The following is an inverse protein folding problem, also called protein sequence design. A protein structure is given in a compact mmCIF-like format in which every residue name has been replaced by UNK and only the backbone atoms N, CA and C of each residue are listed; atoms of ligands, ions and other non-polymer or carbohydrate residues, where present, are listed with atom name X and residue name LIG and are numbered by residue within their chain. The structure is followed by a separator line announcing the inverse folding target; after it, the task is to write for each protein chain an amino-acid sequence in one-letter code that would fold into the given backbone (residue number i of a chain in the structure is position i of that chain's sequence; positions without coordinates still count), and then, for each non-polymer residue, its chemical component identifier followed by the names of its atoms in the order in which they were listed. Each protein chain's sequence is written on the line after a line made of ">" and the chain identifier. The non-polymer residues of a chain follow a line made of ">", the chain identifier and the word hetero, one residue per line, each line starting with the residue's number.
data_IF_141575636109
#
_entry.id   IF_141575636109
#
_cell.length_a   1.000
_cell.length_b   1.000
_cell.length_c   1.000
_cell.angle_alpha   90.00
_cell.angle_beta   90.00
_cell.angle_gamma   90.00
#
_symmetry.space_group_name_H-M   'P 1'
#
loop_
_entity.id
_entity.type
_entity.pdbx_description
1 polymer ?
#
# COMPACT_ATOMS: atom_id res chain seq x y z
N UNK A 1 -26.60 14.05 -13.66
CA UNK A 1 -25.87 13.32 -14.68
C UNK A 1 -24.70 13.98 -15.23
N UNK A 2 -23.14 14.01 -15.25
CA UNK A 2 -22.37 14.69 -15.82
C UNK A 2 -22.02 14.36 -17.05
N UNK A 3 -21.93 15.51 -18.20
CA UNK A 3 -21.30 15.34 -19.44
C UNK A 3 -20.35 15.76 -19.77
N UNK A 4 -19.33 15.11 -20.63
CA UNK A 4 -18.42 15.71 -21.23
C UNK A 4 -18.37 16.19 -22.30
N UNK A 5 -18.30 17.44 -22.95
CA UNK A 5 -18.56 18.40 -23.96
C UNK A 5 -17.49 17.78 -25.25
N UNK A 6 -17.48 16.80 -26.37
CA UNK A 6 -16.37 16.98 -27.48
C UNK A 6 -16.83 17.90 -28.50
N UNK A 7 -15.86 18.30 -29.12
CA UNK A 7 -15.81 19.26 -30.15
C UNK A 7 -16.89 19.08 -31.47
N UNK A 8 -17.47 18.00 -31.16
CA UNK A 8 -18.79 17.77 -32.09
C UNK A 8 -20.24 17.42 -31.23
N UNK A 9 -20.20 17.86 -30.00
CA UNK A 9 -21.88 18.37 -29.79
C UNK A 9 -22.33 16.79 -29.00
N UNK A 10 -21.66 15.91 -29.30
CA UNK A 10 -21.96 14.49 -28.48
C UNK A 10 -21.34 14.55 -27.01
N UNK A 11 -22.54 14.45 -26.89
CA UNK A 11 -23.08 13.95 -25.28
C UNK A 11 -22.27 12.62 -24.98
N UNK A 12 -21.30 11.95 -24.06
CA UNK A 12 -21.11 10.78 -23.81
C UNK A 12 -21.54 10.70 -22.17
N UNK A 13 -21.99 10.06 -21.36
CA UNK A 13 -22.54 9.67 -20.21
C UNK A 13 -20.98 9.53 -19.28
N UNK A 14 -21.18 10.40 -18.15
CA UNK A 14 -20.00 10.15 -17.90
C UNK A 14 -20.22 8.67 -16.69
N UNK A 15 -19.72 7.52 -16.83
CA UNK A 15 -19.74 6.77 -16.12
C UNK A 15 -19.44 6.91 -14.78
N UNK A 16 -19.88 7.46 -13.78
CA UNK A 16 -19.35 7.48 -12.26
C UNK A 16 -18.53 6.44 -12.14
N UNK A 17 -17.41 6.31 -12.11
CA UNK A 17 -16.49 5.38 -11.90
C UNK A 17 -15.71 6.02 -10.48
N UNK A 18 -14.34 5.45 -9.85
CA UNK A 18 -13.73 5.15 -8.77
C UNK A 18 -13.21 6.13 -8.55
N UNK A 19 -13.14 7.26 -7.94
CA UNK A 19 -12.00 7.98 -7.60
C UNK A 19 -11.05 7.62 -7.52
N UNK A 20 -9.10 7.76 -7.86
CA UNK A 20 -8.23 7.21 -7.19
C UNK A 20 -7.22 8.41 -7.62
N UNK A 21 -6.32 8.60 -6.86
CA UNK A 21 -4.59 10.05 -7.00
C UNK A 21 -3.74 8.77 -5.96
N UNK A 22 -2.69 8.56 -6.56
CA UNK A 22 -1.37 8.31 -6.21
C UNK A 22 -0.78 9.62 -6.09
N UNK A 23 -0.47 10.15 -4.34
CA UNK A 23 0.14 10.88 -3.75
C UNK A 23 1.69 10.48 -3.85
N UNK A 24 2.73 10.84 -4.00
CA UNK A 24 4.26 10.70 -3.94
C UNK A 24 4.72 12.50 -3.26
N UNK A 25 5.31 10.93 -2.16
CA UNK A 25 6.44 12.20 -1.42
C UNK A 25 7.73 11.26 -2.04
N UNK A 26 8.39 12.90 -2.44
CA UNK A 26 9.93 12.44 -3.22
C UNK A 26 11.11 12.94 -2.30
N UNK A 27 11.00 12.90 -1.18
CA UNK A 27 12.13 13.26 -0.17
C UNK A 27 11.86 11.58 0.93
N UNK A 28 10.95 11.00 0.79
CA UNK A 28 10.92 9.99 1.41
C UNK A 28 11.09 8.52 0.19
N UNK A 29 10.51 9.00 -0.87
CA UNK A 29 10.22 8.17 -1.83
C UNK A 29 8.84 6.91 -1.19
N UNK A 30 7.79 7.54 -0.54
CA UNK A 30 7.07 6.89 -0.35
C UNK A 30 5.63 7.22 -1.26
N UNK A 31 4.92 6.62 -1.69
CA UNK A 31 3.61 6.52 -2.41
C UNK A 31 2.48 6.13 -1.72
N UNK A 32 1.27 6.92 -1.51
CA UNK A 32 0.19 6.89 -0.82
C UNK A 32 -0.71 6.71 -1.85
N UNK A 33 -2.35 6.07 -0.98
CA UNK A 33 -3.12 6.53 -2.14
C UNK A 33 -4.29 6.97 -1.77
N UNK A 34 -5.14 8.34 -2.25
CA UNK A 34 -6.72 8.57 -1.89
C UNK A 34 -7.28 7.96 -3.07
N UNK A 35 -8.45 6.90 -2.52
CA UNK A 35 -9.27 6.40 -3.26
C UNK A 35 -10.58 6.29 -2.93
N UNK A 36 -11.73 5.52 -3.78
CA UNK A 36 -13.55 5.71 -3.44
C UNK A 36 -14.54 5.28 -4.30
N UNK A 37 -15.16 5.85 -3.81
CA UNK A 37 -17.06 5.66 -4.70
C UNK A 37 -17.32 7.24 -4.29
N UNK A 38 -16.96 8.10 -5.74
CA UNK A 38 -17.80 9.13 -6.30
C UNK A 38 -19.40 9.48 -6.09
N UNK A 39 -19.95 8.27 -6.70
CA UNK A 39 -21.53 8.63 -6.59
C UNK A 39 -22.08 7.88 -5.26
N UNK A 40 -21.16 7.58 -4.14
CA UNK A 40 -21.38 6.93 -2.98
C UNK A 40 -21.24 7.82 -1.89
N UNK A 41 -20.13 9.16 -2.17
CA UNK A 41 -19.63 9.80 -1.12
C UNK A 41 -18.60 8.90 0.05
N UNK A 42 -17.60 7.97 -0.45
CA UNK A 42 -16.91 7.70 0.38
C UNK A 42 -15.76 7.31 -0.26
N UNK A 43 -14.58 7.76 0.42
CA UNK A 43 -13.15 7.97 0.18
C UNK A 43 -12.17 6.96 1.63
N UNK A 44 -11.46 6.66 1.40
CA UNK A 44 -10.45 5.83 2.00
C UNK A 44 -8.69 6.23 1.77
N UNK A 45 -7.99 6.76 2.99
CA UNK A 45 -6.44 6.83 2.24
C UNK A 45 -5.49 5.83 2.73
N UNK A 46 -4.69 4.91 1.79
CA UNK A 46 -3.92 3.98 2.25
C UNK A 46 -2.87 4.31 2.19
N UNK A 47 -2.01 3.67 2.90
CA UNK A 47 -0.02 4.31 3.74
C UNK A 47 0.02 5.92 3.85
N UNK A 48 -0.73 6.52 4.31
CA UNK A 48 -0.56 7.87 4.32
C UNK A 48 0.87 8.40 4.76
N UNK A 49 1.43 9.00 4.41
CA UNK A 49 2.20 9.80 5.02
C UNK A 49 2.34 11.26 5.79
N UNK A 50 2.54 11.14 7.15
CA UNK A 50 2.39 12.35 7.79
C UNK A 50 2.03 13.62 7.02
N UNK A 51 3.14 14.27 6.34
CA UNK A 51 3.40 15.18 5.68
C UNK A 51 2.24 15.68 4.40
N UNK A 52 1.77 14.75 4.00
CA UNK A 52 1.05 14.68 2.60
C UNK A 52 -0.62 14.71 3.69
N UNK A 53 -0.44 14.79 4.71
CA UNK A 53 -2.37 15.18 5.67
C UNK A 53 -2.97 16.14 4.72
N UNK A 54 -2.84 17.20 5.39
CA UNK A 54 -3.35 18.26 4.75
C UNK A 54 -3.51 18.43 3.05
N UNK A 55 -2.69 17.66 2.43
CA UNK A 55 -3.10 17.24 0.81
C UNK A 55 -4.57 16.62 0.55
N UNK A 56 -4.29 15.24 1.33
CA UNK A 56 -5.52 13.66 1.26
C UNK A 56 -6.74 15.26 1.59
N UNK A 57 -6.96 15.87 3.06
CA UNK A 57 -8.14 16.51 3.49
C UNK A 57 -8.53 17.29 1.81
N UNK A 58 -7.53 18.45 1.61
CA UNK A 58 -7.80 19.38 0.70
C UNK A 58 -8.61 18.47 -0.70
N UNK A 59 -8.11 17.37 -1.53
CA UNK A 59 -8.46 16.44 -2.09
C UNK A 59 -10.09 16.09 -1.82
N UNK A 60 -9.88 15.56 -0.41
CA UNK A 60 -11.42 15.20 -0.45
C UNK A 60 -12.10 16.26 -0.33
N UNK A 61 -12.13 17.55 0.28
CA UNK A 61 -12.74 18.82 0.68
C UNK A 61 -13.15 19.00 -1.54
N UNK A 62 -12.29 19.05 -1.96
CA UNK A 62 -12.33 19.89 -3.58
C UNK A 62 -12.99 18.61 -4.05
N UNK A 63 -13.30 17.22 -3.43
CA UNK A 63 -14.35 16.92 -4.27
C UNK A 63 -15.64 16.29 -3.60
N UNK A 64 -15.97 17.17 -2.30
CA UNK A 64 -17.18 17.17 -1.46
C UNK A 64 -17.18 15.93 -1.00
N UNK A 65 -16.09 15.22 -0.52
CA UNK A 65 -16.40 14.02 -0.21
C UNK A 65 -15.72 13.22 0.82
N UNK A 66 -16.41 12.87 2.12
CA UNK A 66 -15.30 12.70 3.05
C UNK A 66 -14.66 11.30 3.22
N UNK A 67 -13.39 11.92 4.29
CA UNK A 67 -12.47 10.31 3.96
C UNK A 67 -12.93 9.51 5.24
N UNK A 68 -13.73 8.30 4.83
CA UNK A 68 -14.35 7.62 6.07
C UNK A 68 -13.84 6.49 6.73
N UNK A 69 -12.58 6.03 5.80
CA UNK A 69 -11.47 4.83 6.28
C UNK A 69 -9.93 5.44 5.93
N UNK A 70 -8.95 5.07 7.00
CA UNK A 70 -7.59 5.21 6.61
C UNK A 70 -7.08 3.52 6.59
N UNK A 71 -6.12 3.12 5.83
CA UNK A 71 -5.69 1.30 5.93
C UNK A 71 -4.36 1.67 5.44
N UNK A 72 -3.83 0.60 6.28
CA UNK A 72 -2.42 0.40 6.63
C UNK A 72 -1.95 -0.50 5.90
N UNK A 73 -0.90 -1.19 4.59
CA UNK A 73 -0.92 -2.18 4.34
C UNK A 73 0.25 -3.08 5.25
N UNK A 74 0.96 -2.50 6.06
CA UNK A 74 1.64 -3.02 7.03
C UNK A 74 2.15 -1.61 8.26
N UNK A 75 2.87 -1.89 9.39
CA UNK A 75 3.12 -0.64 10.23
C UNK A 75 4.21 -0.45 9.90
N UNK A 76 4.58 0.77 9.35
CA UNK A 76 5.44 1.43 8.41
C UNK A 76 6.67 1.80 9.44
N UNK A 77 7.99 1.13 9.04
CA UNK A 77 9.56 1.68 9.65
C UNK A 77 10.11 2.50 9.15
N UNK A 78 9.66 3.00 7.93
CA UNK A 78 10.53 3.85 7.66
C UNK A 78 10.26 5.53 7.40
N UNK A 79 9.13 5.36 7.42
CA UNK A 79 7.96 7.03 7.46
C UNK A 79 7.53 7.12 8.27
N UNK A 80 6.61 8.24 9.06
CA UNK A 80 5.68 8.67 10.39
C UNK A 80 4.41 8.69 9.41
N UNK A 81 3.47 7.30 9.69
CA UNK A 81 2.27 7.52 9.52
C UNK A 81 1.31 8.60 9.34
N UNK A 82 0.23 8.88 8.78
CA UNK A 82 -0.98 9.74 8.52
C UNK A 82 -1.51 9.77 9.48
N UNK A 83 -1.48 8.17 9.67
CA UNK A 83 -3.20 7.54 10.31
C UNK A 83 -3.54 8.14 11.36
N UNK A 84 -2.77 8.39 12.16
CA UNK A 84 -3.38 9.21 13.27
C UNK A 84 -4.11 10.31 13.16
N UNK A 85 -3.22 10.74 12.56
CA UNK A 85 -3.68 12.54 12.17
C UNK A 85 -4.97 12.63 10.84
N UNK A 86 -4.99 11.89 10.29
CA UNK A 86 -6.26 11.73 9.85
C UNK A 86 -7.90 11.14 10.24
N UNK A 87 -7.71 9.95 11.43
CA UNK A 87 -8.69 9.80 12.40
C UNK A 87 -8.95 10.95 13.02
N UNK A 88 -8.12 11.56 13.85
CA UNK A 88 -8.47 12.58 14.67
C UNK A 88 -9.15 13.94 13.84
N UNK A 89 -9.10 14.05 12.83
CA UNK A 89 -9.66 15.11 11.94
C UNK A 89 -10.85 14.69 11.25
N UNK A 90 -11.25 13.91 10.96
CA UNK A 90 -12.20 13.20 10.14
C UNK A 90 -13.42 12.09 10.58
N UNK A 91 -12.89 11.30 11.97
CA UNK A 91 -13.67 10.68 12.58
C UNK A 91 -13.83 9.13 11.64
N UNK A 92 -12.71 9.11 10.67
CA UNK A 92 -12.62 7.88 9.99
C UNK A 92 -11.94 6.15 10.65
N UNK A 93 -12.23 5.70 10.05
CA UNK A 93 -12.04 3.98 10.94
C UNK A 93 -10.42 3.81 10.38
N UNK A 94 -9.75 3.77 11.00
CA UNK A 94 -8.49 3.17 11.12
C UNK A 94 -8.53 1.66 10.69
N UNK A 95 -7.77 0.97 9.63
CA UNK A 95 -7.99 -0.62 9.55
C UNK A 95 -6.43 -0.98 9.50
N UNK A 96 -6.14 -1.90 9.89
CA UNK A 96 -4.41 -2.86 10.07
C UNK A 96 -4.93 -3.81 9.50
N UNK A 97 -3.44 -4.64 9.18
CA UNK A 97 -3.39 -6.23 9.21
C UNK A 97 -4.27 -6.68 10.40
N UNK A 98 -4.45 -7.70 10.69
CA UNK A 98 -4.40 -8.48 11.77
C UNK A 98 -3.37 -8.93 12.11
N UNK A 99 -2.82 -9.10 13.46
CA UNK A 99 -1.32 -9.47 13.96
C UNK A 99 -0.52 -8.03 13.81
N UNK A 100 -0.71 -6.78 13.78
CA UNK A 100 -0.14 -5.75 13.33
C UNK A 100 0.40 -5.18 14.56
N UNK A 101 -0.23 -5.79 15.77
CA UNK A 101 0.47 -5.16 17.00
C UNK A 101 0.17 -3.65 17.13
N UNK A 102 -0.91 -2.83 16.61
CA UNK A 102 -1.23 -1.77 16.93
C UNK A 102 -1.98 -1.34 18.11
N UNK A 103 -1.52 -0.30 19.09
CA UNK A 103 -1.76 -0.25 20.62
C UNK A 103 -2.72 0.51 20.64
N UNK A 104 -3.40 1.17 20.02
CA UNK A 104 -4.51 2.34 19.11
C UNK A 104 -5.99 1.77 18.84
N UNK A 105 -6.94 2.08 19.28
CA UNK A 105 -8.24 1.47 18.41
C UNK A 105 -8.46 1.48 17.01
N UNK A 106 -8.70 0.49 16.30
CA UNK A 106 -8.16 0.13 14.60
C UNK A 106 -9.38 -1.48 14.49
N UNK A 107 -9.78 -1.53 13.15
CA UNK A 107 -10.54 -2.69 13.06
C UNK A 107 -8.94 -3.34 12.52
N UNK A 108 -9.20 -4.82 12.98
CA UNK A 108 -8.18 -5.54 12.19
C UNK A 108 -8.83 -6.35 11.49
N UNK A 109 -7.90 -6.39 10.50
CA UNK A 109 -8.58 -6.93 9.07
C UNK A 109 -7.85 -8.16 8.84
N UNK A 110 -8.50 -9.42 8.89
CA UNK A 110 -7.96 -10.81 8.27
C UNK A 110 -7.79 -10.71 6.62
N UNK A 111 -7.54 -11.87 6.40
CA UNK A 111 -7.12 -12.43 5.08
C UNK A 111 -8.70 -12.45 4.38
N UNK A 112 -8.52 -11.97 2.92
CA UNK A 112 -10.05 -11.67 2.94
C UNK A 112 -11.01 -10.84 3.10
N UNK A 113 -10.79 -10.24 4.26
CA UNK A 113 -11.85 -9.08 4.35
C UNK A 113 -11.81 -8.02 3.58
N UNK A 114 -13.19 -7.04 3.65
CA UNK A 114 -13.58 -6.33 2.62
C UNK A 114 -13.72 -5.16 3.31
N UNK A 115 -13.31 -4.00 2.80
CA UNK A 115 -13.45 -2.42 2.99
C UNK A 115 -14.26 -1.88 1.92
N UNK A 116 -15.64 -1.29 1.95
CA UNK A 116 -16.63 -1.18 0.92
C UNK A 116 -16.69 0.19 1.22
N UNK A 117 -16.18 0.70 -0.03
CA UNK A 117 -16.65 2.28 0.00
C UNK A 117 -17.62 2.71 -1.42
N UNK A 118 -19.01 2.40 -0.87
CA UNK A 118 -19.64 2.07 -1.80
C UNK A 118 -19.52 1.03 -3.08
N UNK A 119 -19.71 1.42 -4.52
CA UNK A 119 -19.13 0.61 -5.32
C UNK A 119 -17.36 0.31 -5.33
N UNK A 120 -16.94 1.33 -4.68
CA UNK A 120 -15.00 0.40 -4.60
C UNK A 120 -15.22 -0.41 -3.35
N UNK A 121 -14.42 -1.39 -3.51
CA UNK A 121 -14.05 -2.64 -2.53
C UNK A 121 -12.42 -2.56 -2.56
N UNK A 122 -12.09 -2.34 -1.13
CA UNK A 122 -10.40 -2.79 -1.12
C UNK A 122 -10.43 -4.58 -0.41
N UNK A 123 -10.37 -5.75 -1.11
CA UNK A 123 -9.90 -6.85 -0.52
C UNK A 123 -8.73 -7.00 0.08
N UNK A 124 -8.49 -7.25 1.62
CA UNK A 124 -7.28 -7.28 1.77
C UNK A 124 -6.95 -9.01 1.41
N UNK A 125 -5.39 -8.76 1.15
CA UNK A 125 -4.68 -9.96 0.76
C UNK A 125 -3.37 -10.31 1.42
N UNK A 126 -3.43 -11.34 2.55
CA UNK A 126 -2.55 -11.35 3.32
C UNK A 126 -1.01 -11.87 2.48
N UNK A 127 -0.19 -10.84 2.86
CA UNK A 127 1.39 -10.77 1.96
C UNK A 127 2.13 -10.95 3.06
N UNK A 128 2.82 -11.46 4.22
CA UNK A 128 3.51 -11.26 4.68
C UNK A 128 5.14 -11.61 4.23
N UNK A 129 6.10 -10.84 5.27
CA UNK A 129 7.05 -11.20 4.65
C UNK A 129 8.26 -10.13 5.09
N UNK A 130 7.52 -8.87 4.28
CA UNK A 130 8.19 -7.60 4.32
C UNK A 130 8.36 -7.22 6.03
N UNK A 131 7.01 -7.38 6.59
CA UNK A 131 6.42 -7.53 7.64
C UNK A 131 6.02 -8.55 8.04
N UNK A 132 5.80 -8.66 9.65
CA UNK A 132 4.86 -10.42 9.74
C UNK A 132 3.81 -10.31 9.52
N UNK A 133 2.88 -8.61 10.19
CA UNK A 133 1.58 -8.40 9.10
C UNK A 133 1.34 -7.73 8.14
N UNK A 134 1.12 -8.17 7.13
CA UNK A 134 1.18 -7.38 6.22
C UNK A 134 0.15 -7.46 5.05
N UNK A 135 -0.62 -6.59 4.47
CA UNK A 135 -1.47 -7.15 3.88
C UNK A 135 -1.34 -6.22 2.21
N UNK A 136 -2.04 -6.82 1.04
CA UNK A 136 -1.84 -6.03 -0.31
C UNK A 136 -3.44 -5.83 -0.07
N UNK A 137 -3.71 -4.49 -0.96
CA UNK A 137 -5.07 -4.60 -1.17
C UNK A 137 -5.39 -4.52 -2.52
N UNK A 138 -6.45 -5.73 -2.85
CA UNK A 138 -6.81 -5.89 -4.17
C UNK A 138 -8.33 -4.93 -4.62
N UNK A 139 -8.14 -4.05 -5.26
CA UNK A 139 -9.07 -3.13 -5.54
C UNK A 139 -10.27 -3.52 -7.05
N UNK A 140 -11.28 -3.24 -6.26
CA UNK A 140 -12.44 -3.58 -7.33
C UNK A 140 -13.39 -2.73 -7.55
N UNK A 141 -13.90 -1.72 -8.69
CA UNK A 141 -14.83 -0.52 -9.30
C UNK A 141 -16.55 -1.75 -9.36
N UNK A 142 -16.79 -1.81 -8.72
CA UNK A 142 -18.29 -2.39 -9.12
C UNK A 142 -19.25 -1.71 -9.96
N UNK A 143 -18.74 -0.58 -9.87
CA UNK A 143 -19.71 0.57 -10.74
C UNK A 143 -19.52 0.45 -12.31
N UNK A 144 -17.84 -0.32 -13.15
CA UNK A 144 -17.46 -1.20 -14.10
C UNK A 144 -17.42 -2.62 -14.58
N UNK A 145 -17.00 -2.97 -12.87
CA UNK A 145 -16.80 -4.47 -13.45
C UNK A 145 -16.73 -5.09 -11.94
N UNK A 146 -17.49 -6.63 -12.06
CA UNK A 146 -16.89 -7.41 -10.80
C UNK A 146 -15.39 -7.52 -10.76
N UNK A 147 -14.69 -7.86 -11.61
CA UNK A 147 -13.27 -8.28 -12.01
C UNK A 147 -12.34 -7.12 -10.90
N UNK A 148 -11.37 -7.33 -10.55
CA UNK A 148 -10.52 -6.77 -9.66
C UNK A 148 -9.59 -5.69 -11.31
N UNK A 149 -9.42 -4.53 -10.49
CA UNK A 149 -9.09 -3.79 -11.71
C UNK A 149 -7.14 -2.99 -11.40
N UNK A 150 -7.17 -2.97 -10.13
CA UNK A 150 -6.02 -2.83 -9.21
C UNK A 150 -5.37 -3.59 -8.06
N UNK A 151 -3.83 -3.14 -7.64
CA UNK A 151 -3.56 -3.88 -6.46
C UNK A 151 -2.58 -3.00 -6.12
N UNK A 152 -2.93 -2.48 -4.89
CA UNK A 152 -1.81 -1.92 -3.66
C UNK A 152 -1.05 -2.84 -2.81
N UNK A 153 0.12 -3.07 -3.74
CA UNK A 153 0.91 -3.89 -2.89
C UNK A 153 1.94 -3.53 -1.57
N UNK A 154 1.43 -2.75 -1.48
CA UNK A 154 2.50 -2.44 -0.10
C UNK A 154 3.93 -2.29 -0.46
N UNK A 155 4.50 -3.31 0.52
CA UNK A 155 6.24 -3.18 0.24
C UNK A 155 6.28 -4.37 -0.09
N UNK A 156 5.45 -5.64 -0.07
CA UNK A 156 6.05 -7.03 -0.71
C UNK A 156 6.41 -6.74 -2.00
N UNK A 157 5.53 -6.12 -3.23
CA UNK A 157 5.93 -6.22 -4.07
C UNK A 157 6.53 -5.18 -4.92
N UNK A 158 7.42 -4.93 -4.83
CA UNK A 158 7.77 -3.36 -5.72
C UNK A 158 8.12 -3.74 -7.02
N UNK A 159 8.27 -2.41 -7.60
CA UNK A 159 8.72 -2.53 -9.32
C UNK A 159 9.84 -2.42 -9.15
N UNK A 160 10.50 -3.70 -10.13
CA UNK A 160 11.53 -4.04 -10.46
C UNK A 160 12.40 -4.67 -9.06
N UNK A 161 11.75 -5.10 -8.04
CA UNK A 161 12.43 -5.59 -6.84
C UNK A 161 11.33 -6.14 -5.55
N UNK A 162 11.51 -6.80 -5.19
CA UNK A 162 10.70 -7.34 -4.08
C UNK A 162 11.08 -6.93 -2.46
N UNK A 163 9.90 -6.52 -1.20
CA UNK A 163 10.41 -5.74 -0.22
C UNK A 163 11.51 -6.86 0.71
N UNK A 164 12.26 -5.80 1.59
CA UNK A 164 13.24 -6.20 2.46
C UNK A 164 12.92 -6.85 3.39
N UNK A 165 13.32 -8.05 3.91
CA UNK A 165 12.36 -8.67 5.26
C UNK A 165 13.39 -8.18 6.46
N UNK A 166 14.14 -7.46 6.41
CA UNK A 166 14.60 -7.25 7.71
C UNK A 166 14.43 -6.27 8.96
N UNK A 167 13.63 -5.20 7.95
CA UNK A 167 13.05 -4.01 9.53
C UNK A 167 12.28 -4.20 10.33
N UNK A 168 11.64 -5.45 10.26
CA UNK A 168 10.72 -6.09 11.50
C UNK A 168 11.51 -7.10 12.02
N UNK A 169 12.43 -7.61 11.75
CA UNK A 169 13.00 -8.65 12.07
C UNK A 169 13.72 -8.28 13.13
N UNK A 170 13.88 -9.39 14.46
CA UNK A 170 15.28 -9.39 15.51
C UNK A 170 15.98 -10.46 15.49
N UNK A 171 17.30 -10.43 14.68
CA UNK A 171 18.30 -11.32 14.45
C UNK A 171 17.88 -12.14 12.94
N UNK A 172 19.46 -12.58 12.34
CA UNK A 172 19.41 -13.31 11.14
C UNK A 172 17.81 -14.18 10.81
N UNK A 173 18.23 -15.17 11.67
CA UNK A 173 16.90 -16.31 11.73
C UNK A 173 15.78 -15.95 11.64
N UNK A 174 15.37 -14.75 11.94
CA UNK A 174 14.13 -13.97 12.09
C UNK A 174 13.93 -13.17 10.46
N UNK A 175 14.88 -12.35 10.13
CA UNK A 175 14.91 -12.26 8.65
C UNK A 175 14.37 -13.14 7.65
N UNK A 176 15.61 -14.41 8.17
CA UNK A 176 15.56 -15.36 7.08
C UNK A 176 14.43 -16.26 7.02
N UNK A 177 13.67 -15.99 8.20
CA UNK A 177 12.07 -16.79 7.69
C UNK A 177 11.43 -15.67 7.41
N UNK A 178 11.55 -14.03 7.56
CA UNK A 178 10.70 -13.29 6.66
C UNK A 178 10.45 -13.68 5.31
N UNK A 179 12.20 -13.91 5.12
CA UNK A 179 12.49 -13.63 3.59
C UNK A 179 11.56 -15.00 3.05
N UNK A 180 11.94 -16.30 3.57
CA UNK A 180 10.76 -17.15 3.21
C UNK A 180 9.12 -16.79 3.01
N UNK A 181 8.95 -16.36 4.06
CA UNK A 181 7.33 -16.15 3.97
C UNK A 181 7.03 -14.94 2.67
N UNK A 182 7.80 -14.17 2.58
CA UNK A 182 7.55 -13.03 1.43
C UNK A 182 7.65 -14.20 0.10
N UNK A 183 8.74 -15.18 -0.37
CA UNK A 183 8.73 -15.76 -1.33
C UNK A 183 7.33 -16.19 -1.32
N UNK A 184 7.00 -17.06 -0.85
CA UNK A 184 5.06 -17.48 -0.41
C UNK A 184 4.53 -16.39 -0.72
N UNK A 185 4.27 -15.56 0.23
CA UNK A 185 3.75 -14.14 -0.58
C UNK A 185 3.58 -13.71 -2.16
N UNK A 186 4.60 -13.99 -2.38
CA UNK A 186 4.80 -13.83 -3.91
C UNK A 186 3.97 -14.43 -4.93
N UNK A 187 5.06 -15.84 -4.84
CA UNK A 187 4.54 -16.94 -5.30
C UNK A 187 2.87 -17.12 -5.79
N UNK A 188 2.50 -17.47 -4.28
CA UNK A 188 1.36 -17.99 -3.98
C UNK A 188 0.24 -17.36 -3.39
N UNK A 189 0.14 -15.87 -3.79
CA UNK A 189 -0.42 -15.01 -3.72
C UNK A 189 -0.87 -14.00 -4.76
N UNK A 190 0.20 -12.87 -4.79
CA UNK A 190 0.55 -11.90 -5.78
C UNK A 190 0.61 -12.63 -6.92
N UNK A 191 1.68 -13.61 -7.40
CA UNK A 191 1.52 -13.79 -8.99
C UNK A 191 0.34 -14.82 -8.73
N UNK A 192 -0.50 -15.14 -7.98
CA UNK A 192 -1.92 -15.95 -9.14
C UNK A 192 -2.51 -14.66 -9.05
N UNK A 193 -2.63 -13.55 -9.09
CA UNK A 193 -3.44 -12.31 -9.29
C UNK A 193 -3.20 -12.14 -11.40
N UNK A 194 -4.60 -11.82 -12.05
CA UNK A 194 -4.92 -11.92 -13.37
C UNK A 194 -3.86 -10.98 -13.26
N UNK A 195 -2.91 -11.04 -14.79
CA UNK A 195 -2.07 -10.13 -15.36
C UNK A 195 -2.23 -8.48 -16.10
N UNK A 196 -3.16 -8.37 -15.94
CA UNK A 196 -4.27 -7.07 -16.16
C UNK A 196 -4.32 -6.29 -15.25
N UNK A 197 -4.06 -6.57 -13.61
CA UNK A 197 -4.17 -5.73 -12.49
C UNK A 197 -2.77 -4.83 -12.56
N UNK A 198 -3.28 -3.48 -12.65
CA UNK A 198 -2.09 -2.19 -12.38
C UNK A 198 -1.55 -2.22 -10.97
N UNK A 199 -0.55 -2.72 -10.93
CA UNK A 199 0.03 -2.55 -9.60
C UNK A 199 0.90 -1.40 -9.22
N UNK A 200 0.18 -0.95 -7.58
CA UNK A 200 1.05 0.09 -7.09
C UNK A 200 1.56 -0.01 -5.84
N UNK A 201 3.06 0.20 -5.69
CA UNK A 201 3.49 -0.28 -4.08
C UNK A 201 3.67 0.81 -3.35
N UNK A 202 3.58 0.66 -2.31
CA UNK A 202 4.16 1.91 -1.11
C UNK A 202 5.42 2.40 -1.08
N UNK A 203 6.30 2.01 -2.17
CA UNK A 203 7.47 2.32 -2.52
C UNK A 203 8.19 2.71 -3.69
N UNK A 204 9.25 3.81 -4.40
CA UNK A 204 9.64 3.82 -5.69
C UNK A 204 11.20 4.19 -5.15
N UNK A 205 11.68 4.23 -6.41
CA UNK A 205 13.13 4.61 -6.66
C UNK A 205 14.01 5.97 -5.85
N UNK A 206 14.44 5.32 -4.91
CA UNK A 206 15.14 6.59 -3.64
C UNK A 206 14.86 5.93 -2.32
N UNK A 207 13.46 5.18 -2.64
CA UNK A 207 13.50 4.33 -0.67
C UNK A 207 14.71 3.77 -0.53
N UNK A 208 14.53 3.02 0.59
CA UNK A 208 15.35 2.53 1.56
C UNK A 208 14.84 0.66 1.34
N UNK A 209 13.55 0.55 0.96
CA UNK A 209 12.75 -0.36 1.03
C UNK A 209 13.30 -1.80 0.06
N UNK A 210 14.02 -1.61 -1.15
CA UNK A 210 13.84 -1.99 -2.34
C UNK A 210 15.55 -1.73 -2.84
N UNK A 211 16.45 -2.67 -3.26
CA UNK A 211 17.68 -2.30 -3.91
C UNK A 211 17.43 -2.23 -5.45
N UNK A 212 16.93 -2.44 -6.27
CA UNK A 212 16.52 -1.98 -7.45
C UNK A 212 14.95 -1.71 -7.96
N UNK A 213 14.78 -0.62 -7.22
CA UNK A 213 13.64 0.05 -7.38
C UNK A 213 13.58 0.88 -8.67
N UNK A 214 12.21 0.71 -9.49
CA UNK A 214 11.95 1.52 -10.95
C UNK A 214 11.71 2.93 -10.00
N UNK A 215 12.36 4.42 -11.04
CA UNK A 215 11.59 5.36 -10.71
C UNK A 215 10.02 5.37 -11.18
N UNK A 216 9.82 4.56 -11.97
CA UNK A 216 8.13 4.23 -12.44
C UNK A 216 7.36 3.84 -11.36
N UNK A 217 6.62 4.62 -10.32
CA UNK A 217 5.99 4.17 -9.02
C UNK A 217 4.77 3.10 -9.70
N UNK A 218 4.28 2.48 -10.94
CA UNK A 218 3.50 1.55 -11.68
C UNK A 218 3.74 0.67 -12.15
N UNK A 219 2.99 -0.21 -12.30
CA UNK A 219 3.24 -1.47 -13.10
C UNK A 219 1.91 -2.32 -13.33
N UNK A 220 2.50 -3.64 -13.97
CA UNK A 220 1.14 -4.35 -13.44
C UNK A 220 2.00 -5.87 -13.24
N UNK A 221 0.58 -6.69 -12.38
CA UNK A 221 1.51 -7.98 -12.00
C UNK A 221 1.78 -8.88 -13.25
N UNK A 222 1.49 -8.50 -14.79
CA UNK A 222 1.93 -9.18 -15.83
C UNK A 222 3.10 -8.98 -16.17
N UNK A 223 3.75 -7.51 -16.14
CA UNK A 223 4.98 -7.21 -16.66
C UNK A 223 5.84 -7.31 -14.92
N UNK A 224 5.68 -7.65 -14.08
CA UNK A 224 6.51 -7.82 -13.08
C UNK A 224 6.58 -9.08 -12.69
N UNK A 225 6.31 -10.08 -13.26
CA UNK A 225 5.77 -11.80 -13.59
C UNK A 225 7.01 -12.06 -14.32
N UNK A 226 6.87 -11.31 -15.77
CA UNK A 226 7.93 -11.68 -16.30
C UNK A 226 9.41 -10.76 -16.12
N UNK A 227 9.69 -9.68 -16.06
CA UNK A 227 10.63 -8.79 -15.92
C UNK A 227 11.18 -8.40 -14.93
N UNK A 228 10.55 -8.84 -13.03
CA UNK A 228 11.12 -7.99 -11.88
C UNK A 228 12.40 -9.65 -12.00
N UNK A 229 13.35 -9.20 -11.51
CA UNK A 229 14.26 -9.92 -11.21
C UNK A 229 14.30 -10.53 -9.76
N UNK A 230 13.88 -10.33 -9.00
CA UNK A 230 13.33 -11.10 -7.98
C UNK A 230 12.76 -12.31 -8.23
N UNK A 231 11.09 -12.12 -8.54
CA UNK A 231 10.86 -12.93 -9.10
C UNK A 231 11.06 -13.60 -10.46
N UNK A 232 12.10 -13.82 -10.85
CA UNK A 232 13.11 -14.63 -11.46
C UNK A 232 13.33 -16.12 -11.18
N UNK A 233 13.81 -15.56 -9.67
CA UNK A 233 14.42 -16.40 -9.07
C UNK A 233 13.42 -17.63 -8.41
N UNK A 234 13.23 -19.04 -8.84
CA UNK A 234 11.97 -19.74 -9.13
C UNK A 234 12.51 -20.57 -7.46
N UNK A 235 13.72 -21.06 -7.33
CA UNK A 235 14.11 -21.77 -6.04
C UNK A 235 14.28 -20.30 -4.93
N UNK A 236 13.46 -21.75 -4.25
CA UNK A 236 13.19 -20.26 -2.65
C UNK A 236 14.41 -20.21 -1.65
N UNK A 237 15.12 -21.18 -2.15
CA UNK A 237 16.44 -21.26 -0.87
C UNK A 237 17.36 -20.02 -1.81
N UNK A 238 17.30 -20.12 -3.20
CA UNK A 238 18.49 -19.13 -4.03
C UNK A 238 17.18 -17.74 -3.42
N UNK A 239 16.22 -17.51 -3.23
CA UNK A 239 15.79 -16.39 -3.18
C UNK A 239 15.87 -15.38 -1.76
N UNK A 240 15.95 -16.80 -1.14
CA UNK A 240 16.12 -15.78 0.47
C UNK A 240 17.76 -15.65 0.53
N UNK A 241 18.68 -16.50 0.06
CA UNK A 241 19.89 -16.00 -0.23
C UNK A 241 20.08 -14.50 -1.18
N UNK A 242 19.44 -14.45 -2.35
CA UNK A 242 19.44 -13.11 -2.77
C UNK A 242 18.58 -11.73 -2.51
N UNK A 243 17.68 -12.32 -1.60
CA UNK A 243 17.47 -11.31 -0.49
C UNK A 243 18.22 -10.74 0.96
N UNK A 244 19.15 -11.41 1.81
CA UNK A 244 19.80 -11.66 2.43
C UNK A 244 21.56 -10.94 1.78
N UNK A 245 21.50 -11.27 0.82
CA UNK A 245 22.74 -10.10 0.32
C UNK A 245 22.76 -9.00 -0.29
N UNK A 246 23.37 -8.21 0.46
CA UNK A 246 23.84 -6.77 0.41
C UNK A 246 22.60 -5.87 0.94
N UNK A 247 21.92 -6.40 2.10
CA UNK A 247 20.77 -5.41 2.67
C UNK A 247 21.52 -4.24 2.67
N UNK A 248 20.48 -3.09 2.36
CA UNK A 248 20.64 -2.07 3.06
C UNK A 248 20.99 -1.09 4.07
N UNK A 249 21.59 -0.60 4.78
CA UNK A 249 21.62 -0.16 6.42
C UNK A 249 20.00 0.04 5.89
N UNK A 250 19.53 -0.32 7.76
CA UNK A 250 18.13 0.41 7.74
C UNK A 250 18.38 2.31 8.22
N UNK A 251 16.56 2.42 7.72
CA UNK A 251 16.34 3.54 7.85
C UNK A 251 16.99 4.34 9.36
N UNK A 252 17.53 5.68 9.78
CA UNK A 252 17.30 6.53 10.72
C UNK A 252 16.28 6.47 11.65
N UNK A 253 16.66 5.89 12.88
CA UNK A 253 15.40 5.95 13.43
C UNK A 253 13.93 4.81 13.51
N UNK A 254 14.70 3.89 12.37
CA UNK A 254 13.52 2.97 12.31
C UNK A 254 12.78 2.47 13.57
N UNK A 255 13.75 2.01 14.70
CA UNK A 255 12.84 1.38 15.41
C UNK A 255 11.62 2.34 16.47
N UNK A 256 12.09 3.65 16.40
CA UNK A 256 11.93 4.85 16.57
C UNK A 256 10.67 5.24 16.02
N UNK A 257 10.35 4.61 14.75
CA UNK A 257 9.31 5.46 13.98
C UNK A 257 8.42 3.81 14.14
N UNK A 258 8.58 2.88 13.90
CA UNK A 258 8.13 1.80 14.04
C UNK A 258 7.11 2.08 15.54
N UNK A 259 7.66 2.07 16.27
CA UNK A 259 7.11 1.97 18.03
C UNK A 259 6.08 3.11 17.77
N UNK A 260 6.82 4.62 17.11
CA UNK A 260 5.37 5.73 17.29
C UNK A 260 4.04 4.97 16.25
N UNK A 261 4.60 4.49 15.29
CA UNK A 261 3.45 4.18 14.40
C UNK A 261 2.68 3.07 14.70
N UNK A 262 3.37 2.45 15.26
CA UNK A 262 2.36 0.94 16.49
C UNK A 262 1.68 1.74 17.78
N UNK A 263 2.12 2.69 18.47
CA UNK A 263 1.76 3.27 19.66
C UNK A 263 0.51 4.32 19.05
N UNK A 264 0.72 4.48 17.76
CA UNK A 264 -0.72 5.55 16.93
C UNK A 264 -0.27 6.97 17.64
N UNK A 265 1.45 7.16 18.06
CA UNK A 265 1.49 8.89 18.33
C UNK A 265 2.26 9.41 17.63
N UNK A 266 2.55 10.42 17.39
CA UNK A 266 4.19 11.24 16.82
C UNK A 266 5.16 10.46 17.26
N UNK A 267 5.94 11.27 16.05
CA UNK A 267 7.17 10.77 16.72
C UNK A 267 7.52 12.07 17.71
N UNK A 268 8.50 11.48 18.67
CA UNK A 268 9.17 12.80 19.10
C UNK A 268 10.26 13.12 18.66
N UNK A 269 10.44 14.73 19.09
CA UNK A 269 11.20 15.57 18.31
C UNK A 269 12.39 15.24 18.35
N UNK A 270 13.86 14.98 18.11
CA UNK A 270 15.22 14.98 18.25
C UNK A 270 15.21 16.15 19.58
N UNK A 271 16.06 15.88 20.22
CA UNK A 271 16.16 16.88 21.40
C UNK A 271 17.77 17.78 20.60
#
# INVERSE_FOLDING_TARGET
>A
MAYLLLEHGRRFPTVPGMYFRQLLNDETSCASYLLGCKSKGAFAVVDPHVDLVDEYLALAESAGIPIVAVLETHVQADHVSGLPDLVARTGATAYLPEGSGAEFPHHALADGDVVTLGNTELQALATPGHAPAHHAYVVTDRSRADDPWLVLTGDALLVGDAGRPDLHARGEHAVEELARTLYHSLSARLLALPDHLVLYPAHYSGSVCGRGLSSNPISTIGFERRHNPALAIADEEAFVAALMRDIPPAPERQAEIAAANRAGRPLAATP
#
